data_IF_048660511729
#
_entry.id   IF_048660511729
#
_cell.length_a   1.000
_cell.length_b   1.000
_cell.length_c   1.000
_cell.angle_alpha   90.00
_cell.angle_beta   90.00
_cell.angle_gamma   90.00
#
_symmetry.space_group_name_H-M   'P 1'
#
loop_
_entity.id
_entity.type
_entity.pdbx_description
1 polymer ?
#
# COMPACT_ATOMS: atom_id res chain seq x y z
N UNK A 1 43.15 25.76 3.13
CA UNK A 1 42.01 25.03 2.22
C UNK A 1 40.66 24.72 2.84
N UNK A 2 39.85 25.58 3.33
CA UNK A 2 38.43 25.22 3.53
C UNK A 2 37.56 25.10 2.10
N UNK A 3 36.43 23.79 1.67
CA UNK A 3 35.83 24.33 0.20
C UNK A 3 34.72 24.85 0.91
N UNK A 4 34.47 26.08 -0.16
CA UNK A 4 33.82 26.98 0.34
C UNK A 4 31.95 26.13 -0.09
N UNK A 5 30.53 27.13 -0.06
CA UNK A 5 29.42 27.31 -0.46
C UNK A 5 28.49 25.87 -0.58
N UNK A 6 27.77 25.83 0.86
CA UNK A 6 26.78 24.97 0.63
C UNK A 6 25.96 26.34 -0.58
N UNK A 7 25.32 26.22 -1.21
CA UNK A 7 24.70 26.46 -2.42
C UNK A 7 23.43 26.23 -1.32
N UNK A 8 22.72 27.56 -0.52
CA UNK A 8 21.43 27.08 -0.57
C UNK A 8 20.26 27.08 -1.08
N UNK A 9 19.68 25.93 -2.31
CA UNK A 9 18.90 25.50 -3.30
C UNK A 9 17.78 25.88 -2.60
N UNK A 10 17.14 27.47 -2.12
CA UNK A 10 15.78 27.94 -1.74
C UNK A 10 15.00 27.29 -2.85
N UNK A 11 14.69 25.85 -2.71
CA UNK A 11 13.27 25.07 -2.84
C UNK A 11 12.28 26.27 -2.82
N UNK A 12 11.98 27.15 -3.81
CA UNK A 12 10.82 27.87 -3.67
C UNK A 12 9.96 26.91 -3.99
N UNK A 13 8.71 27.15 -2.26
CA UNK A 13 8.02 25.57 -2.52
C UNK A 13 6.79 25.63 -3.70
N UNK A 14 7.57 25.03 -4.85
CA UNK A 14 6.45 24.30 -5.65
C UNK A 14 5.30 23.80 -5.22
N UNK A 15 3.73 24.83 -5.40
CA UNK A 15 2.76 24.15 -4.97
C UNK A 15 2.24 22.80 -4.99
N UNK A 16 2.27 21.99 -4.07
CA UNK A 16 2.57 20.65 -4.14
C UNK A 16 1.36 20.45 -4.89
N UNK A 17 1.42 19.43 -5.70
CA UNK A 17 0.11 19.44 -6.33
C UNK A 17 -0.99 18.12 -5.91
N UNK A 18 -2.61 18.99 -6.50
CA UNK A 18 -3.55 18.15 -5.36
C UNK A 18 -3.39 16.59 -5.62
N UNK A 19 -2.45 16.17 -6.49
CA UNK A 19 -2.35 14.52 -6.85
C UNK A 19 -1.68 13.76 -5.90
N UNK A 20 -0.58 13.90 -4.85
CA UNK A 20 -0.48 12.96 -4.07
C UNK A 20 -1.65 13.24 -3.17
N UNK A 21 -2.08 14.08 -2.73
CA UNK A 21 -3.25 14.04 -1.65
C UNK A 21 -4.71 13.55 -1.89
N UNK A 22 -4.80 14.00 -3.21
CA UNK A 22 -5.86 12.32 -3.67
C UNK A 22 -5.65 10.90 -3.86
N UNK A 23 -4.16 10.94 -4.21
CA UNK A 23 -3.48 9.28 -4.35
C UNK A 23 -3.17 8.40 -3.23
N UNK A 24 -3.30 9.66 -2.02
CA UNK A 24 -3.04 9.14 -0.63
C UNK A 24 -4.50 8.79 0.30
N UNK A 25 -5.81 9.58 0.15
CA UNK A 25 -6.99 8.98 0.41
C UNK A 25 -7.62 8.12 -0.60
N UNK A 26 -7.08 7.63 -1.84
CA UNK A 26 -7.60 6.43 -2.75
C UNK A 26 -6.81 5.39 -2.13
N UNK A 27 -5.12 5.50 -1.82
CA UNK A 27 -4.59 4.61 -1.03
C UNK A 27 -5.51 3.95 0.44
N UNK A 28 -5.97 5.18 1.10
CA UNK A 28 -6.83 4.64 2.43
C UNK A 28 -7.63 3.70 2.36
N UNK A 29 -8.40 3.90 1.23
CA UNK A 29 -9.70 3.34 0.69
C UNK A 29 -9.62 2.20 0.49
N UNK A 30 -8.25 2.04 -0.59
CA UNK A 30 -8.41 0.68 -1.20
C UNK A 30 -7.89 -0.48 0.24
N UNK A 31 -6.95 -0.09 0.64
CA UNK A 31 -6.15 -0.48 1.86
C UNK A 31 -7.11 -1.02 3.42
N UNK A 32 -8.47 0.04 3.32
CA UNK A 32 -9.95 -0.85 3.94
C UNK A 32 -10.40 -1.85 3.18
N UNK A 33 -10.33 -1.75 1.65
CA UNK A 33 -11.00 -2.54 0.76
C UNK A 33 -10.29 -4.43 1.15
N UNK A 34 -9.20 -4.32 0.67
CA UNK A 34 -8.08 -5.04 1.15
C UNK A 34 -8.23 -5.59 2.55
N UNK A 35 -8.11 -4.97 3.94
CA UNK A 35 -8.26 -5.34 5.18
C UNK A 35 -9.75 -6.33 4.96
N UNK A 36 -10.52 -5.60 4.50
CA UNK A 36 -12.23 -6.17 4.50
C UNK A 36 -12.05 -7.50 3.68
N UNK A 37 -11.56 -7.44 2.75
CA UNK A 37 -11.73 -8.94 1.52
C UNK A 37 -10.69 -9.81 2.25
N UNK A 38 -9.54 -9.62 2.41
CA UNK A 38 -8.88 -10.55 3.07
C UNK A 38 -9.09 -11.32 4.42
N UNK A 39 -9.92 -10.21 5.76
CA UNK A 39 -10.39 -10.80 7.18
C UNK A 39 -11.79 -10.77 7.41
N UNK A 40 -12.30 -10.14 7.14
CA UNK A 40 -14.00 -9.73 7.40
C UNK A 40 -14.64 -10.70 6.30
N UNK A 41 -14.17 -10.37 5.30
CA UNK A 41 -15.54 -11.49 4.50
C UNK A 41 -14.90 -12.64 4.48
N UNK A 42 -13.90 -12.84 4.32
CA UNK A 42 -13.02 -14.05 4.76
C UNK A 42 -13.43 -15.05 6.08
N UNK A 43 -13.55 -14.41 6.88
CA UNK A 43 -14.36 -14.51 8.24
C UNK A 43 -15.95 -15.16 8.10
N UNK A 44 -16.71 -14.25 7.23
CA UNK A 44 -18.23 -14.49 7.96
C UNK A 44 -18.39 -15.35 6.43
N UNK A 45 -17.93 -15.28 5.42
CA UNK A 45 -18.39 -16.52 4.41
C UNK A 45 -17.26 -17.71 4.24
N UNK A 46 -17.15 -17.97 5.37
CA UNK A 46 -16.43 -19.23 5.97
C UNK A 46 -15.59 -19.65 4.61
N UNK A 47 -14.55 -18.98 3.72
CA UNK A 47 -13.69 -19.13 2.99
C UNK A 47 -13.07 -20.57 3.11
N UNK A 48 -12.88 -21.57 4.26
CA UNK A 48 -12.17 -22.68 4.44
C UNK A 48 -13.07 -23.67 4.77
N UNK A 49 -14.44 -23.84 4.32
CA UNK A 49 -15.06 -25.03 4.94
C UNK A 49 -15.47 -25.83 3.62
N UNK A 50 -14.60 -25.76 2.48
CA UNK A 50 -15.28 -26.22 1.33
C UNK A 50 -14.28 -27.21 0.51
N UNK A 51 -12.75 -27.14 1.11
CA UNK A 51 -11.52 -27.44 0.88
C UNK A 51 -11.09 -28.07 2.07
N UNK A 52 -10.85 -29.60 2.11
CA UNK A 52 -10.57 -30.73 2.73
C UNK A 52 -8.94 -30.19 2.69
N UNK A 53 -8.57 -29.54 3.67
CA UNK A 53 -7.97 -28.89 4.56
C UNK A 53 -5.99 -29.53 3.87
N UNK A 54 -5.61 -29.50 3.18
CA UNK A 54 -4.05 -29.97 2.76
C UNK A 54 -3.29 -28.58 3.41
N UNK A 55 -2.34 -28.65 4.03
CA UNK A 55 -1.36 -27.72 4.24
C UNK A 55 -1.40 -26.28 5.02
N UNK A 56 -1.98 -26.33 6.50
CA UNK A 56 -1.08 -25.53 7.52
C UNK A 56 -0.31 -24.41 7.09
N UNK A 57 0.73 -24.93 5.88
CA UNK A 57 1.16 -23.25 5.34
C UNK A 57 0.40 -22.32 4.78
N UNK A 58 -0.39 -22.63 4.03
CA UNK A 58 -1.84 -21.81 3.61
C UNK A 58 -1.62 -20.88 4.19
N UNK A 59 -2.15 -21.09 5.43
CA UNK A 59 -3.05 -20.15 6.32
C UNK A 59 -1.63 -19.04 6.76
N UNK A 60 -0.50 -19.08 6.97
CA UNK A 60 0.43 -18.50 7.40
C UNK A 60 0.81 -17.56 6.27
N UNK A 61 0.45 -17.40 5.00
CA UNK A 61 0.79 -16.43 4.12
C UNK A 61 -0.37 -15.89 3.96
N UNK A 62 -1.50 -16.04 4.05
CA UNK A 62 -2.53 -15.26 4.29
C UNK A 62 -2.66 -14.21 5.18
N UNK A 63 -1.82 -14.84 6.43
CA UNK A 63 -2.06 -13.12 7.47
C UNK A 63 -1.52 -12.09 7.14
N UNK A 64 -0.36 -12.12 5.77
CA UNK A 64 0.52 -11.34 5.18
C UNK A 64 -0.28 -9.69 4.74
N UNK A 65 -1.40 -10.15 4.05
CA UNK A 65 -2.33 -9.00 3.06
C UNK A 65 -3.05 -8.24 4.78
N UNK A 66 -3.50 -9.22 6.19
CA UNK A 66 -4.14 -8.85 6.40
C UNK A 66 -3.49 -7.72 7.52
N UNK A 67 -2.19 -8.24 7.62
CA UNK A 67 -1.26 -7.20 8.86
C UNK A 67 -0.45 -5.69 7.71
N UNK A 68 -0.51 -6.02 6.54
CA UNK A 68 0.34 -5.42 5.66
C UNK A 68 -0.99 -4.10 5.81
N UNK A 69 -2.51 -4.67 5.06
CA UNK A 69 -3.33 -3.53 5.06
C UNK A 69 -3.36 -2.49 5.57
N UNK A 70 -3.34 -2.62 7.31
CA UNK A 70 -3.48 -1.44 8.36
C UNK A 70 -1.86 -0.57 8.43
N UNK A 71 -0.79 -1.56 7.81
CA UNK A 71 0.14 -0.68 7.95
C UNK A 71 0.42 0.23 6.69
N UNK A 72 -0.03 -0.12 5.55
CA UNK A 72 -0.36 0.84 4.47
C UNK A 72 -1.03 1.97 4.66
N UNK A 73 -2.23 2.08 5.54
CA UNK A 73 -3.02 2.77 5.85
C UNK A 73 -2.64 3.59 7.15
N UNK A 74 -2.12 3.38 7.79
CA UNK A 74 -1.41 4.03 8.95
C UNK A 74 -0.06 5.21 8.36
N UNK A 75 0.54 4.79 7.17
CA UNK A 75 1.90 5.25 6.53
C UNK A 75 0.89 6.51 5.75
N UNK A 76 0.23 5.78 5.02
CA UNK A 76 -0.85 7.01 4.16
C UNK A 76 -1.38 7.96 4.61
N UNK A 77 -2.11 7.63 5.93
CA UNK A 77 -2.52 8.35 6.25
C UNK A 77 -1.24 9.57 7.26
N UNK A 78 -0.66 9.01 7.77
CA UNK A 78 0.50 10.19 8.18
C UNK A 78 1.30 11.47 7.33
N UNK A 79 0.80 10.31 6.00
CA UNK A 79 1.52 11.63 4.86
C UNK A 79 0.54 12.36 4.32
N UNK A 80 -0.77 11.87 4.32
CA UNK A 80 -1.82 12.82 4.31
C UNK A 80 -2.35 14.05 5.22
N UNK A 81 -1.88 13.57 6.66
CA UNK A 81 -2.05 14.65 7.77
C UNK A 81 -0.88 15.82 7.47
N UNK A 82 0.49 15.05 7.36
CA UNK A 82 1.55 16.45 7.10
C UNK A 82 1.14 17.12 6.00
N UNK A 83 0.75 16.23 4.70
CA UNK A 83 0.33 17.12 3.51
C UNK A 83 -0.88 18.56 3.44
N UNK A 84 -1.74 18.12 4.81
CA UNK A 84 -2.96 18.66 5.06
C UNK A 84 -2.03 20.07 6.54
N UNK A 85 -1.93 19.37 7.71
CA UNK A 85 -1.69 20.05 8.28
C UNK A 85 -0.03 20.76 8.43
N UNK A 86 0.94 20.14 8.16
CA UNK A 86 2.16 20.67 8.28
C UNK A 86 3.37 21.10 6.94
N UNK A 87 2.39 21.12 6.02
CA UNK A 87 3.14 21.56 4.55
C UNK A 87 3.80 23.17 4.60
N UNK A 88 3.72 23.95 5.36
CA UNK A 88 4.30 25.40 5.48
C UNK A 88 5.45 25.49 6.81
N UNK A 89 5.36 23.70 7.43
CA UNK A 89 6.45 23.80 8.24
C UNK A 89 8.05 23.13 8.10
N UNK A 90 8.70 23.86 8.42
CA UNK A 90 10.87 23.80 8.00
C UNK A 90 11.00 21.95 8.42
N UNK A 91 9.93 21.41 9.63
CA UNK A 91 9.83 20.25 9.95
C UNK A 91 9.73 19.42 8.57
N UNK A 92 8.54 19.43 7.45
CA UNK A 92 8.11 18.97 6.73
C UNK A 92 9.05 19.18 5.54
N UNK A 93 9.79 20.34 5.06
CA UNK A 93 10.53 20.48 4.53
C UNK A 93 11.48 19.24 4.39
N UNK A 94 12.19 19.26 5.45
CA UNK A 94 12.93 17.94 5.62
C UNK A 94 12.23 16.40 5.63
N UNK A 95 11.06 16.26 6.30
CA UNK A 95 10.57 14.75 6.10
C UNK A 95 10.04 14.51 5.10
N UNK A 96 9.94 15.49 4.56
CA UNK A 96 9.88 15.14 2.75
C UNK A 96 10.38 14.36 2.17
N UNK A 97 11.82 13.90 2.44
CA UNK A 97 13.19 13.06 1.73
C UNK A 97 12.07 11.48 1.77
N UNK A 98 11.54 11.11 3.12
CA UNK A 98 11.22 9.70 3.44
C UNK A 98 9.67 9.26 2.77
N UNK A 99 8.89 10.26 2.06
CA UNK A 99 7.90 10.24 1.11
C UNK A 99 8.19 9.65 0.18
N UNK A 100 9.52 9.74 -0.43
CA UNK A 100 9.38 8.81 -1.72
C UNK A 100 9.51 7.34 -0.92
N UNK A 101 10.69 7.14 -0.45
CA UNK A 101 11.06 5.87 0.12
C UNK A 101 9.94 4.70 1.07
N UNK A 102 9.25 5.99 2.00
CA UNK A 102 8.05 5.17 1.82
C UNK A 102 6.72 4.79 1.35
N UNK A 103 6.85 5.35 0.15
CA UNK A 103 5.90 4.76 -1.01
C UNK A 103 6.67 3.65 -1.52
N UNK A 104 7.75 3.96 -2.27
CA UNK A 104 8.21 2.19 -2.75
C UNK A 104 7.92 1.39 -1.70
N UNK A 105 8.22 1.51 -0.20
CA UNK A 105 8.02 0.68 0.36
C UNK A 105 6.49 0.32 0.50
N UNK A 106 5.62 0.86 0.58
CA UNK A 106 4.19 0.75 0.19
C UNK A 106 3.93 -0.29 -0.76
N UNK A 107 4.70 0.15 -2.12
CA UNK A 107 4.35 -0.37 -3.08
C UNK A 107 4.78 -1.66 -3.36
N UNK A 108 5.94 -1.94 -2.47
CA UNK A 108 6.26 -3.57 -2.21
C UNK A 108 5.63 -4.36 -1.44
N UNK A 109 4.97 -4.01 -0.23
CA UNK A 109 4.32 -4.90 0.40
C UNK A 109 2.98 -4.83 -0.27
N UNK A 110 1.95 -4.26 -1.04
CA UNK A 110 1.01 -3.99 -1.92
C UNK A 110 1.16 -5.19 -2.73
N UNK A 111 2.53 -5.01 -3.26
CA UNK A 111 3.01 -6.09 -4.47
C UNK A 111 3.13 -7.67 -3.94
N UNK A 112 3.34 -7.83 -3.00
CA UNK A 112 3.72 -9.01 -2.32
C UNK A 112 2.53 -9.40 -1.55
N UNK A 113 1.37 -8.30 -1.13
CA UNK A 113 0.01 -9.17 -1.40
C UNK A 113 -0.44 -9.78 -2.50
N UNK A 114 -0.27 -8.81 -3.37
CA UNK A 114 -1.09 -9.19 -4.81
C UNK A 114 -0.76 -10.34 -5.64
N UNK A 115 0.73 -11.06 -5.38
CA UNK A 115 1.55 -12.45 -5.49
C UNK A 115 0.82 -13.27 -4.46
N UNK A 116 0.91 -12.87 -3.30
CA UNK A 116 0.46 -13.89 -2.46
C UNK A 116 -1.02 -14.46 -2.93
N UNK A 117 -1.93 -13.86 -2.74
CA UNK A 117 -3.03 -13.40 -3.19
C UNK A 117 -3.67 -14.10 -4.67
N UNK A 118 -2.63 -14.29 -5.28
CA UNK A 118 -2.94 -14.70 -6.60
C UNK A 118 -2.02 -16.31 -6.80
N UNK A 119 -1.11 -16.17 -5.94
CA UNK A 119 -1.00 -17.68 -5.99
C UNK A 119 -1.65 -18.62 -5.02
N UNK A 120 -2.10 -18.45 -4.03
CA UNK A 120 -3.33 -19.25 -3.37
C UNK A 120 -4.68 -18.80 -3.74
N UNK A 121 -4.84 -17.98 -4.74
CA UNK A 121 -6.26 -18.30 -5.27
C UNK A 121 -6.32 -19.00 -6.47
N UNK A 122 -5.24 -19.63 -6.95
CA UNK A 122 -5.57 -20.40 -7.97
C UNK A 122 -5.01 -21.42 -7.74
N UNK A 123 -6.09 -22.41 -7.58
CA UNK A 123 -6.17 -23.99 -7.47
C UNK A 123 -6.07 -24.77 -8.93
N UNK A 124 -4.28 -25.26 -9.37
CA UNK A 124 -3.61 -25.91 -10.37
C UNK A 124 -4.45 -26.98 -10.45
N UNK A 125 -5.66 -27.89 -9.66
CA UNK A 125 -6.05 -29.06 -9.45
C UNK A 125 -7.74 -28.82 -10.57
N UNK A 126 -8.04 -27.53 -10.18
CA UNK A 126 -9.04 -26.67 -10.60
C UNK A 126 -9.15 -25.91 -11.71
N UNK A 127 -8.92 -25.30 -12.70
CA UNK A 127 -8.95 -24.52 -13.59
C UNK A 127 -10.10 -23.49 -13.26
N UNK A 128 -10.87 -23.29 -12.18
CA UNK A 128 -12.03 -22.62 -11.69
C UNK A 128 -11.33 -21.84 -10.75
N UNK A 129 -11.92 -20.33 -11.21
CA UNK A 129 -11.45 -18.85 -10.16
C UNK A 129 -12.38 -18.92 -9.13
N UNK A 130 -11.76 -19.08 -7.43
CA UNK A 130 -12.77 -18.87 -6.94
C UNK A 130 -13.05 -17.17 -6.86
N UNK A 131 -14.46 -16.64 -6.71
CA UNK A 131 -14.76 -15.79 -6.69
C UNK A 131 -13.95 -14.90 -5.70
N UNK A 132 -14.12 -15.16 -4.91
CA UNK A 132 -13.28 -14.79 -3.11
C UNK A 132 -12.05 -13.63 -3.27
N UNK A 133 -11.44 -14.15 -4.40
CA UNK A 133 -9.64 -13.94 -4.54
C UNK A 133 -9.55 -13.31 -5.37
N UNK A 134 -10.26 -13.02 -6.36
CA UNK A 134 -10.08 -12.18 -7.57
C UNK A 134 -9.70 -10.55 -7.00
N UNK A 135 -10.80 -10.16 -5.72
CA UNK A 135 -10.83 -8.90 -5.49
C UNK A 135 -9.82 -7.92 -4.54
N UNK A 136 -9.23 -9.14 -3.71
CA UNK A 136 -8.34 -8.77 -2.64
C UNK A 136 -6.60 -8.79 -3.82
N UNK A 137 -6.50 -9.63 -4.56
CA UNK A 137 -5.75 -9.38 -5.68
C UNK A 137 -5.88 -8.63 -6.43
N UNK A 138 -6.81 -8.10 -6.76
CA UNK A 138 -7.40 -6.77 -7.53
C UNK A 138 -6.78 -5.36 -6.83
N UNK A 139 -6.95 -5.27 -5.76
CA UNK A 139 -6.78 -4.25 -4.87
C UNK A 139 -5.42 -3.98 -4.14
N UNK A 140 -5.03 -5.19 -4.03
CA UNK A 140 -3.70 -5.12 -3.79
C UNK A 140 -2.70 -4.75 -4.96
N UNK A 141 -2.97 -5.26 -5.94
CA UNK A 141 -2.46 -4.79 -7.73
C UNK A 141 -3.18 -3.22 -7.59
N UNK A 142 -3.69 -2.67 -7.75
CA UNK A 142 -4.23 -1.13 -7.48
C UNK A 142 -3.62 -0.39 -6.54
N UNK A 143 -3.42 -1.13 -4.96
CA UNK A 143 -2.58 -0.28 -3.88
C UNK A 143 -0.82 0.04 -4.39
N UNK A 144 -0.67 -1.63 -5.50
CA UNK A 144 0.50 -1.09 -5.51
C UNK A 144 1.14 -0.07 -6.53
N UNK A 145 -0.02 0.07 -7.92
CA UNK A 145 0.08 0.88 -8.55
C UNK A 145 0.00 2.16 -7.94
N UNK A 146 -0.84 2.78 -7.17
CA UNK A 146 -1.27 3.89 -6.75
C UNK A 146 -0.11 4.43 -6.03
N UNK A 147 0.82 3.59 -5.11
CA UNK A 147 1.87 4.04 -4.52
C UNK A 147 3.24 4.22 -5.58
N UNK A 148 3.47 3.15 -6.50
CA UNK A 148 4.57 3.30 -7.86
C UNK A 148 3.98 5.01 -8.45
N UNK A 149 3.02 5.04 -8.64
CA UNK A 149 2.83 6.88 -9.35
C UNK A 149 2.96 7.70 -8.10
N UNK A 150 2.63 7.34 -6.92
CA UNK A 150 2.79 8.20 -6.17
C UNK A 150 4.66 8.10 -6.05
N UNK A 151 5.47 7.30 -5.76
CA UNK A 151 6.66 7.49 -5.93
C UNK A 151 7.37 8.35 -7.25
N UNK A 152 6.90 8.45 -8.16
CA UNK A 152 6.71 8.43 -9.53
C UNK A 152 6.53 10.37 -9.60
N UNK A 153 5.37 10.59 -8.50
CA UNK A 153 4.79 11.95 -8.83
C UNK A 153 5.58 12.88 -7.67
N UNK A 154 6.49 12.38 -6.79
CA UNK A 154 7.01 12.86 -5.62
C UNK A 154 9.04 12.61 -6.33
N UNK A 155 8.93 12.44 -7.66
CA UNK A 155 10.92 13.05 -7.99
C UNK A 155 10.30 14.20 -8.51
#
# INVERSE_FOLDING_TARGET
>A
MAPPFFSKHRHTPVPRSRLPLFLYIMSIIFSLFLFYWSGIYCRYNRCGESLVWPEKNRQYAQYFPILTAPLIALISLSWFVTNVFYTNTPCAITYNCMEMPSAVFCSLLAGISAVIEIHYSIDFNHLEWSEKWSWAAADSVALSAIHAVLAFALQ
#
